data_IF_610541569035
#
_entry.id   IF_610541569035
#
_cell.length_a   1.000
_cell.length_b   1.000
_cell.length_c   1.000
_cell.angle_alpha   90.00
_cell.angle_beta   90.00
_cell.angle_gamma   90.00
#
_symmetry.space_group_name_H-M   'P 1'
#
loop_
_entity.id
_entity.type
_entity.pdbx_description
1 polymer ?
#
# COMPACT_ATOMS: atom_id res chain seq x y z
N UNK A 1 6.02 -13.08 -28.46
CA UNK A 1 7.28 -11.65 -28.62
C UNK A 1 7.30 -11.61 -30.44
N UNK A 2 7.73 -10.21 -30.79
CA UNK A 2 8.03 -9.63 -32.16
C UNK A 2 9.46 -10.83 -32.55
N UNK A 3 9.59 -11.60 -33.52
CA UNK A 3 11.00 -12.35 -33.69
C UNK A 3 12.23 -11.19 -33.38
N UNK A 4 11.97 -10.10 -34.31
CA UNK A 4 13.04 -8.71 -33.72
C UNK A 4 13.31 -9.00 -32.56
N UNK A 5 12.76 -8.76 -31.12
CA UNK A 5 13.65 -8.39 -29.93
C UNK A 5 14.45 -9.40 -29.46
N UNK A 6 14.02 -10.88 -29.96
CA UNK A 6 14.67 -11.63 -29.44
C UNK A 6 16.23 -12.21 -30.54
N UNK A 7 15.94 -11.62 -31.85
CA UNK A 7 17.64 -11.15 -32.91
C UNK A 7 18.20 -10.00 -31.73
N UNK A 8 17.48 -8.95 -31.43
CA UNK A 8 18.57 -8.13 -31.13
C UNK A 8 18.82 -8.55 -29.38
N UNK A 9 18.39 -9.54 -28.75
CA UNK A 9 19.06 -9.60 -27.80
C UNK A 9 20.21 -11.11 -27.52
N UNK A 10 20.07 -11.57 -29.00
CA UNK A 10 21.06 -12.61 -29.40
C UNK A 10 22.26 -11.69 -29.61
N UNK A 11 22.09 -10.83 -30.58
CA UNK A 11 23.24 -9.97 -30.95
C UNK A 11 23.63 -8.91 -30.18
N UNK A 12 23.12 -8.40 -29.23
CA UNK A 12 23.55 -7.90 -27.49
C UNK A 12 24.57 -8.97 -27.30
N UNK A 13 24.21 -10.42 -26.95
CA UNK A 13 24.80 -11.17 -26.46
C UNK A 13 26.57 -11.72 -27.50
N UNK A 14 26.12 -11.56 -28.40
CA UNK A 14 27.65 -11.52 -29.17
C UNK A 14 28.36 -10.51 -29.37
N UNK A 15 27.84 -9.59 -28.82
CA UNK A 15 28.59 -8.47 -29.31
C UNK A 15 29.76 -8.02 -28.06
N UNK A 16 29.01 -8.44 -26.81
CA UNK A 16 29.76 -8.33 -25.65
C UNK A 16 30.44 -9.56 -25.51
N UNK A 17 30.15 -11.02 -26.27
CA UNK A 17 31.41 -12.32 -26.27
C UNK A 17 32.29 -11.74 -27.06
N UNK A 18 32.35 -11.02 -28.18
CA UNK A 18 33.74 -10.21 -29.36
C UNK A 18 34.18 -9.43 -28.39
N UNK A 19 33.55 -8.15 -27.64
CA UNK A 19 34.18 -7.46 -26.71
C UNK A 19 35.22 -8.16 -25.72
N UNK A 20 34.49 -9.42 -25.01
CA UNK A 20 35.38 -10.11 -24.12
C UNK A 20 36.63 -10.40 -25.05
N UNK A 21 35.98 -11.24 -25.90
CA UNK A 21 37.65 -11.83 -26.36
C UNK A 21 38.52 -10.97 -26.96
N UNK A 22 38.01 -9.60 -26.91
CA UNK A 22 39.07 -8.65 -27.59
C UNK A 22 40.11 -8.18 -26.29
N UNK A 23 39.14 -7.73 -24.82
CA UNK A 23 40.05 -7.81 -23.49
C UNK A 23 40.63 -8.29 -23.89
N UNK A 24 40.81 -9.90 -23.81
CA UNK A 24 41.87 -10.96 -23.29
C UNK A 24 42.95 -11.08 -23.89
N UNK A 25 43.15 -10.14 -25.25
CA UNK A 25 44.18 -9.92 -25.93
C UNK A 25 45.27 -8.59 -25.68
N UNK A 26 44.64 -8.39 -24.83
CA UNK A 26 45.30 -6.69 -24.91
C UNK A 26 45.91 -5.98 -23.59
N UNK A 27 45.51 -6.95 -22.46
CA UNK A 27 45.84 -6.37 -21.06
C UNK A 27 46.57 -7.84 -20.07
N UNK A 28 47.19 -7.03 -18.69
CA UNK A 28 47.80 -8.02 -17.68
C UNK A 28 46.93 -9.03 -17.17
N UNK A 29 47.33 -9.65 -16.50
CA UNK A 29 46.30 -11.02 -16.24
C UNK A 29 45.55 -10.42 -14.83
N UNK A 30 46.47 -9.58 -14.06
CA UNK A 30 45.34 -9.65 -12.81
C UNK A 30 44.47 -8.35 -13.00
N UNK A 31 45.11 -7.47 -13.84
CA UNK A 31 43.66 -6.67 -14.44
C UNK A 31 42.29 -7.31 -15.07
N UNK A 32 42.87 -8.65 -15.65
CA UNK A 32 42.00 -9.31 -16.16
C UNK A 32 40.80 -9.64 -15.30
N UNK A 33 41.34 -10.48 -14.12
CA UNK A 33 40.42 -11.31 -12.91
C UNK A 33 39.56 -10.59 -12.74
N UNK A 34 39.82 -9.48 -11.97
CA UNK A 34 39.50 -8.43 -11.09
C UNK A 34 38.27 -7.48 -12.09
N UNK A 35 38.21 -7.22 -13.94
CA UNK A 35 37.64 -6.80 -14.96
C UNK A 35 36.67 -8.09 -15.32
N UNK A 36 37.17 -9.29 -15.29
CA UNK A 36 36.13 -10.41 -15.87
C UNK A 36 35.31 -10.51 -14.39
N UNK A 37 35.49 -10.62 -13.17
CA UNK A 37 34.73 -11.02 -12.34
C UNK A 37 33.30 -9.90 -12.11
N UNK A 38 33.60 -9.00 -12.56
CA UNK A 38 33.23 -7.11 -12.09
C UNK A 38 32.14 -7.79 -13.66
N UNK A 39 32.29 -7.89 -14.73
CA UNK A 39 31.66 -8.04 -16.09
C UNK A 39 30.78 -9.55 -15.76
N UNK A 40 31.24 -10.30 -15.32
CA UNK A 40 30.21 -11.55 -15.00
C UNK A 40 29.49 -11.42 -14.32
N UNK A 41 29.46 -10.42 -12.97
CA UNK A 41 28.52 -10.69 -12.23
C UNK A 41 27.78 -9.27 -12.53
N UNK A 42 28.15 -8.28 -13.63
CA UNK A 42 27.21 -7.45 -13.95
C UNK A 42 25.78 -8.23 -15.21
N UNK A 43 26.87 -9.08 -16.19
CA UNK A 43 26.12 -9.86 -16.97
C UNK A 43 24.91 -10.93 -16.39
N UNK A 44 25.45 -11.73 -15.13
CA UNK A 44 24.73 -12.70 -14.98
C UNK A 44 23.21 -11.84 -14.20
N UNK A 45 23.77 -10.64 -13.49
CA UNK A 45 22.89 -9.83 -12.65
C UNK A 45 21.95 -9.30 -13.89
N UNK A 46 22.36 -8.90 -15.45
CA UNK A 46 20.96 -8.54 -16.05
C UNK A 46 20.38 -9.84 -16.66
N UNK A 47 21.34 -10.84 -17.00
CA UNK A 47 20.36 -12.20 -16.96
C UNK A 47 19.79 -12.89 -16.60
N UNK A 48 19.83 -12.92 -14.48
CA UNK A 48 18.97 -13.10 -14.12
C UNK A 48 17.79 -11.90 -14.06
N UNK A 49 17.82 -10.70 -13.73
CA UNK A 49 16.78 -9.82 -13.88
C UNK A 49 16.30 -9.17 -15.24
N UNK A 50 16.32 -10.24 -16.18
CA UNK A 50 15.45 -10.02 -17.71
C UNK A 50 15.06 -11.64 -17.43
N UNK A 51 15.56 -12.65 -16.36
CA UNK A 51 14.52 -13.23 -16.58
C UNK A 51 13.73 -13.37 -15.86
N UNK A 52 13.87 -12.89 -14.51
CA UNK A 52 13.06 -12.77 -13.37
C UNK A 52 11.63 -11.48 -14.30
N UNK A 53 12.00 -10.80 -15.04
CA UNK A 53 11.13 -9.71 -15.94
C UNK A 53 10.41 -10.64 -16.68
N UNK A 54 11.23 -12.15 -17.35
CA UNK A 54 10.14 -12.61 -18.67
C UNK A 54 9.18 -13.13 -17.82
N UNK A 55 9.77 -14.06 -16.86
CA UNK A 55 8.77 -14.62 -15.67
C UNK A 55 7.55 -13.68 -15.44
N UNK A 56 7.94 -12.76 -14.87
CA UNK A 56 7.02 -11.78 -14.12
C UNK A 56 6.02 -11.35 -15.35
N UNK A 57 6.37 -10.89 -16.55
CA UNK A 57 5.98 -10.51 -17.77
C UNK A 57 4.81 -11.74 -18.12
N UNK A 58 5.51 -12.87 -18.38
CA UNK A 58 5.11 -14.43 -18.80
C UNK A 58 3.58 -14.66 -18.02
N UNK A 59 4.01 -15.11 -16.77
CA UNK A 59 3.12 -15.16 -15.78
C UNK A 59 1.75 -13.94 -15.70
N UNK A 60 1.72 -12.91 -15.17
CA UNK A 60 0.99 -11.81 -15.67
C UNK A 60 0.15 -11.26 -16.24
N UNK A 61 0.02 -11.85 -17.62
CA UNK A 61 -1.00 -11.36 -18.36
C UNK A 61 -2.69 -12.14 -18.22
N UNK A 62 -3.01 -11.06 -17.51
CA UNK A 62 -4.23 -11.78 -17.35
C UNK A 62 -4.95 -11.42 -15.72
N UNK A 63 -4.31 -10.68 -14.88
CA UNK A 63 -4.64 -10.58 -13.54
C UNK A 63 -5.68 -9.37 -13.54
N UNK A 64 -6.75 -9.57 -12.92
CA UNK A 64 -7.95 -8.88 -12.83
C UNK A 64 -7.65 -8.19 -11.11
N UNK A 65 -7.58 -7.26 -10.89
CA UNK A 65 -7.01 -6.87 -9.55
C UNK A 65 -8.39 -6.40 -8.80
N UNK A 66 -9.33 -6.86 -9.37
CA UNK A 66 -10.98 -6.29 -8.69
C UNK A 66 -11.80 -7.76 -8.65
N UNK A 67 -11.39 -8.68 -9.09
CA UNK A 67 -11.69 -9.93 -8.62
C UNK A 67 -11.20 -10.62 -7.69
N UNK A 68 -12.32 -10.99 -7.10
CA UNK A 68 -11.69 -12.18 -5.80
C UNK A 68 -13.01 -13.36 -5.20
N UNK A 69 -12.37 -14.49 -5.44
CA UNK A 69 -13.69 -15.71 -5.34
C UNK A 69 -13.22 -16.37 -3.94
N UNK A 70 -13.60 -16.86 -2.99
CA UNK A 70 -13.45 -17.63 -2.08
C UNK A 70 -13.55 -19.33 -2.44
N UNK A 71 -12.98 -19.64 -2.16
CA UNK A 71 -13.17 -21.54 -2.80
C UNK A 71 -12.34 -22.54 -1.14
N UNK A 72 -13.26 -22.67 -0.17
CA UNK A 72 -13.33 -23.21 0.76
C UNK A 72 -13.03 -24.57 0.65
N UNK A 73 -12.13 -25.13 1.15
CA UNK A 73 -11.74 -26.73 1.37
C UNK A 73 -13.13 -27.16 2.11
N UNK A 74 -13.37 -28.45 2.05
CA UNK A 74 -14.13 -29.31 3.39
C UNK A 74 -13.60 -28.79 4.65
N UNK A 75 -12.96 -29.01 4.83
CA UNK A 75 -12.01 -28.48 6.46
C UNK A 75 -12.35 -27.04 7.05
N UNK A 76 -12.02 -26.18 5.76
CA UNK A 76 -12.98 -24.62 6.31
C UNK A 76 -14.23 -24.75 6.34
N UNK A 77 -14.86 -25.35 5.51
CA UNK A 77 -15.97 -25.68 5.51
C UNK A 77 -16.59 -25.69 7.22
N UNK A 78 -16.48 -27.12 7.27
CA UNK A 78 -16.51 -27.32 8.96
C UNK A 78 -15.95 -26.50 10.13
N UNK A 79 -14.89 -26.08 9.82
CA UNK A 79 -14.02 -24.83 10.60
C UNK A 79 -15.42 -23.56 10.61
N UNK A 80 -15.87 -23.14 9.72
CA UNK A 80 -16.87 -22.10 9.28
C UNK A 80 -18.06 -22.63 10.50
N UNK A 81 -18.58 -23.45 10.17
CA UNK A 81 -20.26 -23.90 10.58
C UNK A 81 -19.22 -24.18 12.20
N UNK A 82 -18.77 -24.77 12.49
CA UNK A 82 -18.60 -24.49 14.08
C UNK A 82 -18.00 -23.50 14.52
N UNK A 83 -17.61 -22.57 13.77
CA UNK A 83 -17.40 -21.32 14.51
C UNK A 83 -18.35 -20.14 14.24
N UNK A 84 -19.09 -20.14 13.50
CA UNK A 84 -20.07 -19.65 13.37
C UNK A 84 -21.30 -19.87 14.53
N UNK A 85 -21.24 -20.99 15.40
CA UNK A 85 -22.07 -21.14 16.54
C UNK A 85 -21.31 -20.81 17.60
N UNK A 86 -19.66 -20.56 17.77
CA UNK A 86 -19.23 -20.82 18.74
C UNK A 86 -18.61 -19.15 18.99
N UNK A 87 -17.38 -19.06 18.21
CA UNK A 87 -16.39 -17.90 17.64
C UNK A 87 -16.79 -16.55 17.52
N UNK A 88 -17.55 -16.92 16.10
CA UNK A 88 -17.70 -15.73 15.92
C UNK A 88 -18.87 -14.72 16.14
N UNK A 89 -19.77 -15.19 16.83
CA UNK A 89 -20.91 -14.54 17.95
C UNK A 89 -20.58 -13.74 19.03
N UNK A 90 -19.57 -14.45 19.50
CA UNK A 90 -18.75 -13.83 20.81
C UNK A 90 -17.78 -13.01 20.47
N UNK A 91 -16.96 -12.70 19.05
CA UNK A 91 -16.25 -11.93 18.73
C UNK A 91 -16.86 -10.56 18.25
N UNK A 92 -18.13 -10.99 17.11
CA UNK A 92 -18.79 -10.13 17.24
C UNK A 92 -19.84 -8.73 17.62
N UNK A 93 -19.67 -9.86 19.09
CA UNK A 93 -20.37 -9.22 20.39
C UNK A 93 -19.00 -8.04 20.94
N UNK A 94 -18.31 -8.77 21.20
CA UNK A 94 -17.01 -7.99 21.70
C UNK A 94 -17.03 -6.75 20.89
N UNK A 95 -16.59 -7.13 19.28
CA UNK A 95 -16.32 -6.17 18.63
C UNK A 95 -17.49 -4.66 18.46
N UNK A 96 -18.96 -6.03 18.71
CA UNK A 96 -19.52 -4.41 18.76
C UNK A 96 -19.69 -3.11 20.22
N UNK A 97 -19.60 -3.97 21.14
CA UNK A 97 -19.05 -3.13 22.49
C UNK A 97 -17.91 -2.39 22.16
N UNK A 98 -16.96 -2.92 21.74
CA UNK A 98 -15.53 -1.44 21.90
C UNK A 98 -15.53 -0.98 20.92
N UNK A 99 -16.27 -1.21 19.76
CA UNK A 99 -16.85 0.12 18.80
C UNK A 99 -18.05 1.19 19.52
N UNK A 100 -18.80 0.60 20.13
CA UNK A 100 -19.67 1.74 20.97
C UNK A 100 -18.59 2.55 22.36
N UNK A 101 -17.63 1.53 22.97
CA UNK A 101 -16.83 2.65 23.96
C UNK A 101 -16.47 3.62 22.75
N UNK A 102 -15.41 3.02 21.83
CA UNK A 102 -14.43 4.21 20.51
C UNK A 102 -15.48 5.16 20.44
N UNK A 103 -16.94 4.73 20.15
CA UNK A 103 -17.71 5.97 19.37
C UNK A 103 -18.31 7.01 21.17
N UNK A 104 -18.35 6.58 22.07
CA UNK A 104 -18.31 6.91 23.16
C UNK A 104 -17.41 7.94 23.51
N UNK A 105 -16.52 7.69 23.46
CA UNK A 105 -15.16 8.25 24.12
C UNK A 105 -14.87 9.49 22.66
N UNK A 106 -14.88 9.03 21.53
CA UNK A 106 -15.15 9.97 20.68
C UNK A 106 -16.23 11.23 20.36
N UNK A 107 -17.62 10.99 20.96
CA UNK A 107 -18.25 11.81 21.34
C UNK A 107 -17.73 12.78 22.33
N UNK A 108 -17.40 12.52 23.73
CA UNK A 108 -16.45 13.24 24.63
C UNK A 108 -16.03 14.04 24.01
N UNK A 109 -14.56 13.03 23.35
CA UNK A 109 -13.52 14.21 23.28
C UNK A 109 -13.96 15.47 21.95
N UNK A 110 -15.56 15.01 21.16
CA UNK A 110 -15.70 16.13 20.06
C UNK A 110 -16.44 17.22 20.88
N UNK A 111 -16.89 17.03 22.35
CA UNK A 111 -17.36 18.18 23.26
C UNK A 111 -16.82 19.39 23.50
N UNK A 112 -17.96 20.57 22.94
CA UNK A 112 -17.24 21.48 22.80
C UNK A 112 -15.95 21.89 21.63
N UNK A 113 -16.35 21.42 20.80
CA UNK A 113 -15.64 21.06 19.98
C UNK A 113 -16.46 21.54 18.26
N UNK A 114 -16.38 22.71 17.85
CA UNK A 114 -17.04 23.11 16.52
C UNK A 114 -15.74 22.49 15.53
N UNK A 115 -17.53 21.94 14.63
CA UNK A 115 -16.50 20.59 13.49
C UNK A 115 -15.61 21.35 12.40
N UNK A 116 -15.81 22.53 11.98
CA UNK A 116 -15.24 23.15 11.37
C UNK A 116 -13.37 23.82 12.07
N UNK A 117 -13.66 23.92 13.06
CA UNK A 117 -11.79 23.73 13.93
C UNK A 117 -11.68 22.81 14.12
N UNK A 118 -12.38 21.55 14.13
CA UNK A 118 -11.12 20.16 14.42
C UNK A 118 -10.00 19.98 13.51
N UNK A 119 -9.92 20.71 12.44
CA UNK A 119 -8.98 20.26 11.65
C UNK A 119 -7.97 21.13 11.10
N UNK A 120 -7.97 22.84 12.17
CA UNK A 120 -7.01 23.42 12.13
C UNK A 120 -5.67 23.42 12.72
N UNK A 121 -6.25 22.88 14.25
CA UNK A 121 -4.96 22.14 14.64
C UNK A 121 -4.51 21.04 15.57
N UNK A 122 -4.04 20.28 15.59
CA UNK A 122 -3.77 18.86 16.13
C UNK A 122 -4.33 19.08 17.70
N UNK A 123 -5.13 18.14 18.06
CA UNK A 123 -5.64 17.81 19.54
C UNK A 123 -4.73 17.42 20.72
N UNK A 124 -4.86 18.56 21.94
CA UNK A 124 -3.57 18.48 22.86
C UNK A 124 -4.11 18.23 24.19
N UNK A 125 -3.51 17.97 25.09
CA UNK A 125 -3.55 17.57 26.61
C UNK A 125 -4.27 16.30 26.81
N UNK A 126 -5.89 16.53 27.51
CA UNK A 126 -6.49 15.00 27.98
C UNK A 126 -6.95 14.52 26.30
N UNK A 127 -7.53 15.22 25.25
CA UNK A 127 -8.19 15.03 23.81
C UNK A 127 -6.95 14.20 23.36
N UNK A 128 -5.82 14.28 23.30
CA UNK A 128 -4.63 13.32 22.92
C UNK A 128 -4.64 12.02 23.38
N UNK A 129 -4.94 12.38 24.91
CA UNK A 129 -5.21 11.00 25.63
C UNK A 129 -6.09 10.01 25.53
N UNK A 130 -7.23 10.94 24.85
CA UNK A 130 -8.12 9.83 24.38
C UNK A 130 -8.19 9.10 23.27
N UNK A 131 -7.55 9.82 22.21
CA UNK A 131 -6.64 9.54 20.74
C UNK A 131 -5.92 8.43 20.83
N UNK A 132 -4.89 8.41 21.96
CA UNK A 132 -4.33 7.19 22.13
C UNK A 132 -5.11 5.98 23.23
N UNK A 133 -6.07 6.24 23.83
CA UNK A 133 -7.21 5.16 24.39
C UNK A 133 -7.58 4.41 23.15
N UNK A 134 -8.31 5.40 21.74
CA UNK A 134 -9.32 4.99 21.20
C UNK A 134 -8.17 4.01 20.50
N UNK A 135 -6.77 3.99 19.84
CA UNK A 135 -5.87 3.23 19.07
C UNK A 135 -5.57 2.27 19.90
N UNK A 136 -5.02 2.09 21.37
CA UNK A 136 -5.64 0.92 21.93
C UNK A 136 -7.18 0.19 22.17
N UNK A 137 -7.85 0.55 22.27
CA UNK A 137 -9.05 0.05 22.20
C UNK A 137 -9.33 -0.73 20.32
N UNK A 138 -8.55 0.11 19.22
CA UNK A 138 -8.75 -1.01 17.98
C UNK A 138 -7.49 -1.95 18.08
N UNK A 139 -6.48 -1.71 19.27
CA UNK A 139 -5.71 -2.57 18.89
C UNK A 139 -6.62 -4.07 19.08
N UNK A 140 -7.78 -3.97 20.36
CA UNK A 140 -8.45 -4.59 21.14
C UNK A 140 -9.69 -5.25 19.99
N UNK A 141 -10.45 -4.35 19.32
CA UNK A 141 -10.84 -4.93 18.14
C UNK A 141 -10.25 -5.36 16.94
N UNK A 142 -9.20 -4.94 16.80
CA UNK A 142 -8.22 -6.28 16.03
C UNK A 142 -8.10 -7.74 16.25
N UNK A 143 -7.41 -7.29 18.17
CA UNK A 143 -7.58 -8.87 18.45
C UNK A 143 -8.70 -9.64 18.62
N UNK A 144 -9.92 -9.02 18.97
CA UNK A 144 -11.05 -9.73 18.45
C UNK A 144 -11.48 -10.02 17.34
N UNK A 145 -11.22 -9.51 16.16
CA UNK A 145 -11.00 -10.00 14.97
C UNK A 145 -9.73 -11.38 14.32
N UNK A 146 -9.19 -11.79 15.90
CA UNK A 146 -8.34 -12.90 15.12
C UNK A 146 -7.08 -12.56 15.09
N UNK A 147 -6.35 -10.89 14.87
CA UNK A 147 -4.99 -10.69 14.86
C UNK A 147 -4.94 -10.39 16.50
N UNK A 148 -3.96 -11.86 16.85
CA UNK A 148 -3.65 -11.88 17.98
C UNK A 148 -2.18 -11.32 17.87
N UNK A 149 -1.48 -12.09 16.69
CA UNK A 149 0.28 -11.16 16.63
C UNK A 149 -0.29 -10.54 15.32
N UNK A 150 0.63 -9.21 15.47
CA UNK A 150 1.01 -8.38 14.05
C UNK A 150 2.35 -8.26 14.52
N UNK A 151 2.71 -8.28 13.36
CA UNK A 151 4.26 -8.52 12.49
C UNK A 151 4.37 -7.50 12.18
N UNK A 152 5.37 -6.38 12.86
CA UNK A 152 6.33 -5.63 12.11
C UNK A 152 7.53 -5.22 12.02
N UNK A 153 7.84 -4.95 10.37
CA UNK A 153 9.06 -4.90 10.37
C UNK A 153 9.50 -3.57 9.80
N UNK A 154 11.41 -3.39 9.80
CA UNK A 154 11.47 -2.16 9.37
C UNK A 154 11.60 -1.01 10.57
N UNK A 155 12.19 0.19 10.06
CA UNK A 155 11.54 1.02 11.79
C UNK A 155 10.88 2.32 10.77
N UNK A 156 9.76 2.53 11.36
CA UNK A 156 8.89 3.76 11.03
C UNK A 156 10.11 5.48 11.69
N UNK A 157 10.05 5.88 10.56
CA UNK A 157 10.48 7.29 10.29
C UNK A 157 9.90 8.27 10.97
N UNK A 158 10.62 9.44 11.54
CA UNK A 158 9.84 9.92 12.12
C UNK A 158 8.79 11.09 10.80
N UNK A 159 8.55 12.11 11.48
CA UNK A 159 7.37 13.08 10.77
C UNK A 159 8.41 13.66 10.03
N UNK A 160 9.09 14.48 10.64
CA UNK A 160 10.47 15.15 9.77
C UNK A 160 11.08 14.74 8.75
N UNK A 161 11.59 13.77 8.65
CA UNK A 161 11.99 12.11 7.50
C UNK A 161 11.19 12.69 6.96
N UNK A 162 9.80 11.45 7.37
CA UNK A 162 8.99 10.94 6.21
C UNK A 162 7.46 11.97 6.71
N UNK A 163 6.69 12.81 6.59
CA UNK A 163 5.69 13.40 6.57
C UNK A 163 4.17 12.27 6.16
N UNK A 164 4.76 12.02 4.91
CA UNK A 164 3.46 10.96 4.80
C UNK A 164 3.87 9.59 4.68
N UNK A 165 3.13 8.73 5.25
CA UNK A 165 3.09 7.01 4.55
C UNK A 165 2.06 6.83 3.70
N UNK A 166 2.63 6.05 3.01
CA UNK A 166 2.02 5.75 2.03
C UNK A 166 2.09 4.07 1.70
N UNK A 167 0.86 3.59 1.95
CA UNK A 167 0.59 2.66 1.98
C UNK A 167 -0.11 1.53 1.09
N UNK A 168 0.48 0.63 0.44
CA UNK A 168 0.01 -0.78 -0.31
C UNK A 168 0.50 -2.06 -0.02
N UNK A 169 -0.17 -2.98 -0.41
CA UNK A 169 -1.55 -3.21 -1.15
C UNK A 169 -2.66 -3.00 -0.05
N UNK A 170 -3.97 -2.39 -0.57
CA UNK A 170 -5.37 -2.14 -0.18
C UNK A 170 -6.25 -3.09 -0.42
N UNK A 171 -6.51 -3.95 0.99
CA UNK A 171 -7.38 -4.96 0.21
C UNK A 171 -8.56 -5.15 0.69
N UNK A 172 -8.70 -4.39 1.87
CA UNK A 172 -9.93 -4.62 3.55
C UNK A 172 -10.11 -3.39 3.86
N UNK A 173 -11.15 -3.00 4.49
CA UNK A 173 -11.10 -1.62 5.70
C UNK A 173 -10.38 -2.38 6.74
N UNK A 174 -9.89 -3.25 7.00
CA UNK A 174 -8.93 -4.34 8.42
C UNK A 174 -7.83 -3.70 7.62
N UNK A 175 -7.23 -3.18 6.99
CA UNK A 175 -6.03 -2.54 6.73
C UNK A 175 -5.66 -1.31 7.01
N UNK A 176 -7.03 -0.86 8.02
CA UNK A 176 -6.87 0.83 9.39
C UNK A 176 -5.96 0.04 10.49
N UNK A 177 -5.78 -1.46 10.46
CA UNK A 177 -4.55 -1.74 11.36
C UNK A 177 -3.40 -1.30 11.48
N UNK A 178 -3.09 -0.84 10.06
CA UNK A 178 -1.52 -0.20 9.77
C UNK A 178 -1.72 1.20 10.32
N UNK A 179 -2.87 1.80 10.14
CA UNK A 179 -3.23 3.08 10.34
C UNK A 179 -3.04 3.44 12.16
N UNK A 180 -3.54 2.66 12.55
CA UNK A 180 -3.72 2.50 14.36
C UNK A 180 -2.26 2.14 15.04
N UNK A 181 -1.63 0.88 14.02
CA UNK A 181 -0.78 0.61 14.52
C UNK A 181 0.69 1.36 14.39
N UNK A 182 0.58 2.43 13.75
CA UNK A 182 1.66 3.61 13.09
C UNK A 182 1.42 4.82 13.82
N UNK A 183 0.17 5.02 14.39
CA UNK A 183 -0.07 6.38 15.25
C UNK A 183 -0.30 7.23 13.97
N UNK A 184 -0.42 7.25 13.24
CA UNK A 184 -0.94 8.30 11.85
C UNK A 184 -2.30 8.50 11.76
N UNK A 185 -2.68 9.59 10.80
CA UNK A 185 -3.77 10.38 10.74
C UNK A 185 -4.21 9.96 9.37
N UNK A 186 -5.17 9.26 8.97
CA UNK A 186 -5.93 8.36 8.04
C UNK A 186 -6.46 9.43 6.87
N UNK A 187 -6.06 9.29 5.55
CA UNK A 187 -7.08 10.02 4.26
C UNK A 187 -8.34 9.09 4.20
N UNK A 188 -9.33 9.45 4.07
CA UNK A 188 -11.01 8.64 4.51
C UNK A 188 -11.25 9.40 3.15
N UNK A 189 -12.18 8.21 2.44
CA UNK A 189 -13.76 9.34 1.80
C UNK A 189 -14.58 9.71 2.77
N UNK A 190 -15.06 10.95 2.73
CA UNK A 190 -16.08 11.34 3.26
C UNK A 190 -17.68 10.93 3.21
N UNK A 191 -17.49 9.84 2.39
CA UNK A 191 -18.74 8.70 2.74
C UNK A 191 -18.28 7.85 4.79
N UNK A 192 -17.21 7.93 5.08
CA UNK A 192 -16.76 7.58 6.23
C UNK A 192 -17.50 8.60 7.23
N UNK A 193 -17.29 10.00 7.10
CA UNK A 193 -17.80 10.60 8.11
C UNK A 193 -19.07 10.71 8.59
N UNK A 194 -19.98 10.12 7.66
CA UNK A 194 -21.33 9.99 7.25
C UNK A 194 -22.13 8.56 8.44
N UNK A 195 -20.99 7.79 8.60
CA UNK A 195 -21.35 6.51 9.17
C UNK A 195 -21.87 6.74 10.87
N UNK A 196 -22.57 6.47 11.41
CA UNK A 196 -22.82 6.53 12.68
C UNK A 196 -22.07 6.33 13.43
N UNK A 197 -21.45 5.05 13.54
CA UNK A 197 -20.68 4.65 14.24
C UNK A 197 -18.87 4.93 14.74
N UNK A 198 -18.49 5.31 13.28
CA UNK A 198 -17.13 5.27 13.10
C UNK A 198 -16.75 6.21 12.58
N UNK A 199 -17.70 7.51 12.24
CA UNK A 199 -17.65 8.94 11.77
C UNK A 199 -17.70 10.10 12.76
N UNK A 200 -17.74 9.80 14.03
CA UNK A 200 -17.27 10.39 14.74
C UNK A 200 -15.68 9.94 15.45
N UNK A 201 -15.61 8.99 15.49
CA UNK A 201 -14.12 8.11 15.59
C UNK A 201 -13.15 9.15 14.61
N UNK A 202 -13.90 9.09 13.16
CA UNK A 202 -12.64 9.09 12.39
C UNK A 202 -12.41 10.75 12.45
N UNK A 203 -13.44 11.23 12.95
CA UNK A 203 -13.28 12.82 12.74
C UNK A 203 -12.61 13.58 14.24
N UNK A 204 -12.23 12.44 15.33
CA UNK A 204 -12.06 12.63 16.51
C UNK A 204 -10.67 12.72 16.40
N UNK A 205 -10.05 11.87 15.61
CA UNK A 205 -8.61 11.33 15.11
C UNK A 205 -8.05 11.94 14.25
N UNK A 206 -9.24 13.08 14.05
CA UNK A 206 -8.51 14.28 13.28
C UNK A 206 -8.42 13.78 11.84
N UNK A 207 -8.61 12.66 10.87
CA UNK A 207 -8.46 11.91 9.58
C UNK A 207 -9.29 13.12 8.35
N UNK A 208 -8.55 13.42 7.80
CA UNK A 208 -8.68 14.12 6.31
C UNK A 208 -10.04 13.16 5.52
N UNK A 209 -10.50 13.60 5.15
CA UNK A 209 -11.59 13.36 4.23
C UNK A 209 -11.82 14.00 3.16
N UNK A 210 -12.01 12.91 2.56
CA UNK A 210 -12.09 13.87 0.66
C UNK A 210 -13.23 13.29 0.02
N UNK A 211 -14.11 14.22 -0.85
CA UNK A 211 -15.08 13.34 -1.90
C UNK A 211 -14.39 13.49 -3.48
N UNK A 212 -14.23 12.44 -3.94
CA UNK A 212 -13.79 12.02 -4.97
C UNK A 212 -14.04 12.82 -6.19
N UNK A 213 -15.47 13.63 -6.11
CA UNK A 213 -16.32 13.31 -7.39
C UNK A 213 -15.89 15.42 -8.25
N UNK A 214 -15.82 15.49 -6.80
CA UNK A 214 -15.63 17.15 -7.02
C UNK A 214 -13.90 17.42 -6.97
N UNK A 215 -13.64 18.13 -8.11
CA UNK A 215 -12.29 18.72 -8.34
C UNK A 215 -11.56 19.71 -7.39
N UNK A 216 -12.60 20.30 -7.16
CA UNK A 216 -12.21 21.42 -6.00
C UNK A 216 -11.66 20.39 -4.57
N UNK A 217 -12.87 20.12 -4.06
CA UNK A 217 -12.66 19.19 -2.80
C UNK A 217 -11.04 18.46 -2.80
N UNK A 218 -10.98 17.30 -4.43
CA UNK A 218 -9.27 16.95 -4.34
C UNK A 218 -8.31 17.70 -3.86
N UNK A 219 -8.49 19.23 -4.39
CA UNK A 219 -7.53 20.21 -4.50
C UNK A 219 -7.58 20.59 -2.93
N UNK A 220 -8.43 20.62 -2.34
CA UNK A 220 -8.60 21.19 -0.87
C UNK A 220 -7.83 19.98 -0.01
N UNK A 221 -8.27 18.76 -0.15
CA UNK A 221 -7.39 18.13 0.39
C UNK A 221 -6.01 17.83 0.18
N UNK A 222 -5.63 18.11 -0.73
CA UNK A 222 -4.41 17.82 -0.87
C UNK A 222 -2.99 19.50 -0.47
N UNK A 223 -3.57 19.99 -0.31
CA UNK A 223 -3.85 21.71 0.62
C UNK A 223 -3.82 21.00 2.03
N UNK A 224 -4.56 20.45 2.20
CA UNK A 224 -4.55 19.88 4.02
C UNK A 224 -3.30 19.31 3.58
N UNK A 225 -3.42 18.32 3.38
CA UNK A 225 -2.17 17.41 3.58
C UNK A 225 -0.79 17.82 3.43
N UNK A 226 -0.55 19.00 2.47
CA UNK A 226 0.55 19.78 2.51
C UNK A 226 0.87 20.38 3.71
N UNK A 227 -0.32 21.37 4.31
CA UNK A 227 0.04 21.80 5.36
C UNK A 227 0.47 21.43 6.16
N UNK A 228 -0.26 20.29 6.79
CA UNK A 228 0.23 18.88 7.80
C UNK A 228 1.04 18.30 7.37
N UNK A 229 1.44 18.26 6.85
CA UNK A 229 2.70 17.58 6.12
C UNK A 229 4.10 18.52 6.47
N UNK A 230 3.91 19.48 6.15
CA UNK A 230 4.54 20.56 6.00
C UNK A 230 5.28 21.41 7.38
N UNK A 231 3.96 21.38 8.18
CA UNK A 231 3.27 21.80 9.46
C UNK A 231 4.49 23.35 10.00
N UNK A 232 4.40 24.10 8.62
CA UNK A 232 4.88 25.31 8.71
C UNK A 232 4.90 26.25 9.87
N UNK A 233 3.81 26.36 10.45
CA UNK A 233 3.23 27.25 11.72
C UNK A 233 4.29 26.69 13.10
N UNK A 234 5.17 25.66 13.12
CA UNK A 234 5.03 24.79 14.38
C UNK A 234 6.67 25.54 14.79
N UNK A 235 7.17 26.02 13.97
CA UNK A 235 8.18 26.41 14.83
C UNK A 235 8.38 27.07 15.88
N UNK A 236 7.87 27.26 16.78
CA UNK A 236 7.13 28.17 18.03
C UNK A 236 6.92 27.24 19.43
N UNK A 237 6.57 25.58 18.89
CA UNK A 237 6.08 24.80 20.19
C UNK A 237 6.52 23.82 20.14
N UNK A 238 6.86 22.76 20.46
CA UNK A 238 7.50 21.44 20.35
C UNK A 238 6.52 20.40 20.56
N UNK A 239 5.20 20.77 21.40
CA UNK A 239 4.25 20.45 22.05
C UNK A 239 3.13 20.03 21.08
N UNK A 240 2.93 20.44 19.71
CA UNK A 240 1.85 20.42 19.12
C UNK A 240 1.99 20.00 17.70
N UNK A 241 2.79 19.20 17.24
CA UNK A 241 2.81 18.53 15.62
C UNK A 241 1.71 17.73 15.38
N UNK A 242 1.16 18.15 13.94
CA UNK A 242 0.35 16.96 13.67
C UNK A 242 1.49 15.52 13.37
N UNK A 243 0.40 14.36 13.47
CA UNK A 243 0.58 13.26 13.15
C UNK A 243 1.59 13.00 12.00
N UNK A 244 2.04 12.21 10.93
CA UNK A 244 2.31 11.48 10.07
C UNK A 244 0.59 11.52 9.12
N UNK A 245 0.74 11.78 8.30
CA UNK A 245 -0.61 11.18 7.35
C UNK A 245 -0.42 10.05 6.87
N UNK A 246 -1.54 9.53 6.87
CA UNK A 246 -1.47 8.03 6.28
C UNK A 246 -1.98 8.00 5.14
N UNK A 247 -1.74 7.60 3.93
CA UNK A 247 -2.60 7.35 2.32
C UNK A 247 -2.25 5.86 1.73
N UNK A 248 -3.66 5.60 1.56
CA UNK A 248 -3.70 4.57 0.57
C UNK A 248 -3.64 4.64 -0.81
N UNK A 249 -2.38 4.99 -1.70
CA UNK A 249 -2.63 5.83 -2.84
C UNK A 249 -3.43 4.89 -3.75
N UNK A 250 -3.87 3.85 -4.15
CA UNK A 250 -4.91 2.99 -5.05
C UNK A 250 -5.74 3.66 -5.30
N UNK A 251 -6.51 3.95 -3.39
CA UNK A 251 -7.60 4.57 -3.42
C UNK A 251 -8.82 3.88 -3.60
N UNK A 252 -8.76 2.51 -3.73
CA UNK A 252 -9.65 1.69 -3.33
C UNK A 252 -8.80 -0.21 -3.00
N UNK A 253 -10.03 -0.79 -2.74
CA UNK A 253 -9.58 -2.22 -2.38
C UNK A 253 -9.22 -2.96 -3.93
N UNK A 254 -8.21 -4.05 -3.09
CA UNK A 254 -7.92 -4.76 -4.68
C UNK A 254 -7.32 -6.31 -4.14
N UNK A 255 -7.49 -7.30 -4.81
CA UNK A 255 -7.20 -8.37 -4.46
C UNK A 255 -5.76 -8.44 -4.09
N UNK A 256 -4.87 -8.03 -3.77
CA UNK A 256 -3.55 -7.49 -3.76
C UNK A 256 -2.71 -8.42 -4.64
N UNK A 257 -3.05 -9.05 -5.95
CA UNK A 257 -2.19 -9.83 -6.84
C UNK A 257 -1.29 -8.76 -7.53
N UNK A 258 -1.53 -7.53 -7.47
CA UNK A 258 -0.84 -6.30 -8.56
C UNK A 258 -1.32 -5.13 -8.12
N UNK A 259 -0.27 -4.24 -7.83
CA UNK A 259 -0.50 -2.93 -7.65
C UNK A 259 -1.19 -2.22 -8.74
N UNK A 260 -2.25 -1.41 -8.70
CA UNK A 260 -2.95 -0.79 -9.48
C UNK A 260 -2.02 0.69 -9.48
N UNK A 261 -2.49 1.31 -10.72
CA UNK A 261 -2.05 2.66 -11.01
C UNK A 261 -2.65 3.39 -9.69
N UNK A 262 -1.69 4.29 -9.18
CA UNK A 262 -1.48 5.28 -7.69
C UNK A 262 -2.23 6.47 -7.83
N UNK A 263 -2.71 7.37 -6.85
CA UNK A 263 -3.04 8.87 -7.98
C UNK A 263 -2.25 9.55 -6.77
N UNK A 264 -2.04 10.60 -7.87
CA UNK A 264 -0.90 11.43 -7.21
C UNK A 264 -1.21 12.20 -6.17
N UNK A 265 -2.23 12.89 -5.12
CA UNK A 265 -2.59 13.25 -4.46
C UNK A 265 -1.81 12.99 -2.87
N UNK A 266 -1.14 11.81 -2.98
CA UNK A 266 0.15 11.95 -1.73
C UNK A 266 1.30 12.31 -1.78
N UNK A 267 1.78 12.55 -3.58
CA UNK A 267 2.55 12.69 -4.02
C UNK A 267 3.00 14.52 -4.53
N UNK A 268 1.61 14.91 -4.37
CA UNK A 268 1.54 16.58 -4.85
C UNK A 268 2.75 17.36 -3.98
N UNK A 269 2.67 17.12 -2.88
CA UNK A 269 3.69 18.09 -2.10
C UNK A 269 4.99 18.02 -2.63
N UNK A 270 5.50 17.48 -2.98
CA UNK A 270 6.89 16.87 -3.21
C UNK A 270 7.53 16.66 -2.38
N UNK A 271 7.80 15.93 -1.39
CA UNK A 271 8.38 15.78 -0.14
C UNK A 271 8.45 14.36 0.16
N UNK A 272 9.47 14.29 0.85
CA UNK A 272 9.78 12.61 1.01
C UNK A 272 8.58 11.81 1.95
N UNK A 273 8.25 10.77 1.06
CA UNK A 273 7.36 9.79 1.80
C UNK A 273 8.14 8.37 2.07
N UNK A 274 7.49 7.63 3.14
CA UNK A 274 7.95 6.35 3.72
C UNK A 274 6.39 5.41 3.08
N UNK A 275 7.03 4.28 2.21
CA UNK A 275 6.27 3.57 1.41
C UNK A 275 6.04 2.08 2.65
N UNK A 276 4.70 1.67 2.69
CA UNK A 276 4.23 0.77 4.27
C UNK A 276 3.68 -0.17 2.73
N UNK A 277 4.05 -1.29 3.39
CA UNK A 277 3.69 -2.63 2.86
C UNK A 277 3.05 -3.56 3.67
N UNK A 278 1.98 -3.82 3.42
CA UNK A 278 0.67 -4.73 4.49
C UNK A 278 1.11 -6.16 3.38
N UNK A 279 1.49 -7.23 4.06
CA UNK A 279 1.81 -8.57 3.92
C UNK A 279 0.67 -9.39 4.17
N UNK A 280 0.28 -10.66 3.42
CA UNK A 280 -0.94 -11.54 4.50
C UNK A 280 -0.37 -12.88 3.78
N UNK A 281 -0.83 -13.99 5.04
CA UNK A 281 -0.85 -15.06 4.51
C UNK A 281 -1.69 -15.89 3.77
N UNK A 282 -1.24 -15.76 2.37
CA UNK A 282 -2.05 -16.30 1.58
C UNK A 282 -2.22 -17.90 1.48
N UNK A 283 -1.69 -18.78 2.76
CA UNK A 283 -1.63 -20.65 3.13
C UNK A 283 -3.36 -20.95 3.64
N UNK A 284 -3.67 -19.31 3.75
CA UNK A 284 -5.53 -19.66 4.77
C UNK A 284 -6.01 -19.23 3.91
N UNK A 285 -7.79 -19.49 3.68
CA UNK A 285 -8.81 -18.84 3.40
C UNK A 285 -8.58 -17.75 3.32
N UNK A 286 -8.30 -17.04 1.95
CA UNK A 286 -8.38 -15.06 2.33
C UNK A 286 -10.11 -14.75 2.25
N UNK A 287 -10.11 -14.37 3.35
CA UNK A 287 -11.43 -14.06 3.75
C UNK A 287 -11.11 -12.26 3.81
N UNK A 288 -10.31 -11.96 3.78
CA UNK A 288 -9.48 -9.99 4.34
C UNK A 288 -9.49 -9.78 3.00
N UNK A 289 -9.73 -10.10 1.52
CA UNK A 289 -9.63 -9.52 0.36
C UNK A 289 -11.14 -9.04 0.22
N UNK A 290 -11.75 -7.57 0.26
CA UNK A 290 -13.02 -7.40 -0.09
C UNK A 290 -12.77 -6.21 -1.50
N UNK A 291 -12.73 -6.96 -2.19
CA UNK A 291 -13.12 -6.10 -3.62
C UNK A 291 -14.46 -6.03 -4.46
N UNK A 292 -14.24 -4.94 -5.17
CA UNK A 292 -15.86 -4.49 -6.35
C UNK A 292 -16.44 -5.63 -6.88
N UNK A 293 -15.57 -7.33 -7.69
CA UNK A 293 -16.30 -8.23 -7.67
C UNK A 293 -16.11 -9.28 -7.35
N UNK A 294 -16.67 -9.22 -5.89
CA UNK A 294 -16.45 -10.85 -5.05
C UNK A 294 -17.90 -11.46 -4.64
N UNK A 295 -17.98 -12.57 -4.68
CA UNK A 295 -19.08 -13.21 -4.38
C UNK A 295 -19.87 -12.79 -3.29
N UNK A 296 -19.43 -12.37 -2.11
CA UNK A 296 -20.24 -12.13 -1.18
C UNK A 296 -19.80 -10.46 -0.79
N UNK A 297 -21.04 -10.23 0.10
CA UNK A 297 -20.87 -9.28 1.06
C UNK A 297 -19.68 -8.75 1.84
N UNK A 298 -20.05 -7.56 2.40
CA UNK A 298 -18.59 -7.28 3.14
C UNK A 298 -19.03 -7.61 4.69
N UNK A 299 -20.51 -7.99 4.64
CA UNK A 299 -20.78 -8.49 5.92
C UNK A 299 -20.72 -9.68 6.21
N UNK A 300 -20.97 -10.56 5.08
CA UNK A 300 -20.54 -12.18 5.04
C UNK A 300 -18.74 -12.17 5.10
N UNK A 301 -18.18 -11.70 4.70
CA UNK A 301 -16.50 -11.39 4.86
C UNK A 301 -15.96 -11.05 6.08
N UNK A 302 -16.74 -10.32 6.98
CA UNK A 302 -16.45 -9.46 8.28
C UNK A 302 -16.51 -10.98 8.96
N UNK A 303 -18.06 -11.88 8.86
CA UNK A 303 -18.12 -12.84 9.89
C UNK A 303 -17.48 -13.90 9.27
N UNK A 304 -17.34 -14.48 8.14
CA UNK A 304 -15.90 -15.34 7.65
C UNK A 304 -14.92 -14.90 8.04
N UNK A 305 -14.01 -13.75 8.51
CA UNK A 305 -13.00 -13.10 8.90
C UNK A 305 -13.11 -13.44 10.72
N UNK A 306 -14.27 -13.38 11.20
CA UNK A 306 -14.65 -13.59 12.52
C UNK A 306 -14.41 -15.31 12.93
N UNK A 307 -14.81 -16.13 11.80
CA UNK A 307 -14.54 -17.57 12.00
C UNK A 307 -13.36 -18.32 11.41
N UNK A 308 -12.46 -17.21 11.56
CA UNK A 308 -10.90 -17.75 10.92
C UNK A 308 -10.02 -18.02 12.54
N UNK A 309 -9.55 -18.88 13.22
CA UNK A 309 -8.88 -18.61 14.63
C UNK A 309 -8.15 -17.69 14.63
N UNK A 310 -6.93 -17.38 14.02
CA UNK A 310 -5.71 -16.21 13.92
C UNK A 310 -5.87 -16.07 12.20
N UNK A 311 -5.85 -14.22 12.25
CA UNK A 311 -5.25 -13.72 10.84
C UNK A 311 -3.82 -13.37 11.46
N UNK A 312 -3.13 -13.19 10.00
CA UNK A 312 -1.90 -12.98 10.17
C UNK A 312 -1.63 -11.90 9.19
N UNK A 313 -0.97 -10.74 9.42
CA UNK A 313 -0.82 -9.65 9.11
C UNK A 313 0.78 -9.20 9.37
N UNK A 314 1.70 -8.73 7.90
CA UNK A 314 2.55 -8.35 8.44
C UNK A 314 3.15 -6.67 8.07
N UNK A 315 3.56 -5.86 8.48
CA UNK A 315 3.09 -4.41 8.30
C UNK A 315 5.04 -4.24 8.31
N UNK A 316 5.37 -3.79 6.89
CA UNK A 316 6.73 -3.47 6.78
C UNK A 316 7.06 -1.75 6.69
N UNK A 317 7.78 -1.34 7.21
CA UNK A 317 7.82 0.25 7.10
C UNK A 317 9.49 -0.50 5.69
N UNK A 318 9.42 0.55 4.85
CA UNK A 318 10.40 0.71 3.92
C UNK A 318 11.22 1.89 4.19
N UNK A 319 12.54 1.98 3.91
CA UNK A 319 13.37 3.06 3.55
C UNK A 319 12.56 4.22 2.90
N UNK A 320 12.92 5.34 3.70
CA UNK A 320 11.87 6.72 3.27
C UNK A 320 12.37 6.89 1.44
N UNK A 321 11.40 7.53 0.97
CA UNK A 321 11.92 7.27 -0.38
C UNK A 321 12.03 9.25 -0.54
N UNK A 322 13.05 9.73 -0.89
CA UNK A 322 13.46 10.88 -1.56
C UNK A 322 13.06 11.05 -2.72
N UNK A 323 12.23 12.39 -3.26
CA UNK A 323 11.91 12.49 -4.85
C UNK A 323 13.09 13.46 -5.07
N UNK A 324 13.37 12.75 -6.39
CA UNK A 324 14.50 13.73 -7.46
C UNK A 324 14.02 14.97 -7.93
N UNK A 325 14.28 16.12 -8.54
CA UNK A 325 13.77 17.25 -8.57
C UNK A 325 12.58 16.79 -9.80
N UNK A 326 12.96 16.07 -10.55
CA UNK A 326 11.88 15.90 -11.98
C UNK A 326 10.53 14.77 -11.09
N UNK A 327 10.67 14.26 -10.39
CA UNK A 327 9.44 13.95 -9.15
C UNK A 327 9.20 14.71 -8.82
N UNK A 328 9.60 16.10 -8.25
CA UNK A 328 9.31 16.74 -7.71
C UNK A 328 8.06 17.95 -8.38
N UNK A 329 8.02 17.78 -9.72
CA UNK A 329 7.25 18.56 -10.83
C UNK A 329 6.77 17.55 -11.56
N UNK A 330 6.79 16.31 -11.23
CA UNK A 330 5.99 15.57 -11.78
C UNK A 330 5.37 14.44 -10.76
N UNK A 331 4.41 14.96 -9.88
CA UNK A 331 3.67 13.93 -9.46
C UNK A 331 2.74 12.23 -9.48
N UNK A 332 3.08 12.21 -10.93
CA UNK A 332 2.40 11.11 -11.51
C UNK A 332 3.60 10.45 -11.53
N UNK A 333 4.59 10.94 -12.08
CA UNK A 333 6.21 10.00 -12.09
C UNK A 333 6.43 9.52 -10.70
N UNK A 334 6.75 10.30 -9.25
CA UNK A 334 6.91 9.80 -8.60
C UNK A 334 6.16 8.93 -7.88
N UNK A 335 4.31 9.23 -8.03
CA UNK A 335 3.97 7.99 -7.54
C UNK A 335 3.61 6.83 -8.63
N UNK A 336 4.25 6.91 -9.37
CA UNK A 336 4.92 5.17 -10.56
C UNK A 336 6.08 5.02 -10.33
N UNK A 337 6.89 5.90 -9.60
CA UNK A 337 8.16 5.14 -9.07
C UNK A 337 8.53 4.48 -7.78
N UNK A 338 7.56 5.14 -6.94
CA UNK A 338 7.00 4.43 -5.42
C UNK A 338 6.39 3.47 -5.70
N UNK A 339 5.45 3.23 -6.18
CA UNK A 339 4.60 2.21 -6.57
C UNK A 339 5.50 0.75 -7.11
N UNK A 340 6.30 1.48 -8.74
CA UNK A 340 7.16 0.01 -9.09
C UNK A 340 8.24 -0.42 -7.51
N UNK A 341 9.08 0.66 -6.72
CA UNK A 341 9.84 0.00 -5.68
C UNK A 341 8.82 -1.03 -4.55
N UNK A 342 7.53 -0.24 -4.48
CA UNK A 342 6.55 -1.31 -3.70
C UNK A 342 6.22 -2.27 -3.91
N UNK A 343 6.03 -2.74 -5.59
CA UNK A 343 5.73 -3.59 -6.45
C UNK A 343 6.74 -4.86 -6.29
N UNK A 344 8.27 -3.99 -6.46
CA UNK A 344 9.47 -4.93 -6.60
C UNK A 344 9.86 -5.60 -5.48
N UNK A 345 9.26 -4.94 -4.37
CA UNK A 345 9.53 -5.74 -2.73
C UNK A 345 8.48 -6.55 -2.53
N UNK A 346 7.33 -6.44 -2.67
CA UNK A 346 5.65 -6.87 -2.57
C UNK A 346 6.33 -8.89 -3.54
N UNK A 347 7.03 -8.68 -4.87
CA UNK A 347 7.61 -9.76 -5.71
C UNK A 347 6.10 -9.80 -6.81
N UNK A 348 5.75 -8.37 -6.44
CA UNK A 348 4.23 -8.60 -7.40
C UNK A 348 4.00 -7.96 -8.74
N UNK A 349 3.34 -7.78 -9.87
CA UNK A 349 3.29 -6.55 -11.08
C UNK A 349 2.80 -5.43 -10.77
N UNK A 350 3.05 -4.69 -11.50
CA UNK A 350 2.15 -3.16 -11.43
C UNK A 350 0.89 -3.63 -12.54
N UNK A 351 -0.12 -3.53 -12.56
CA UNK A 351 -1.15 -2.94 -13.69
C UNK A 351 -1.21 -1.43 -14.04
N UNK A 352 -1.39 -1.09 -15.05
CA UNK A 352 -1.99 0.73 -15.39
C UNK A 352 -3.48 0.60 -15.46
N UNK A 353 -4.27 0.21 -14.74
CA UNK A 353 -5.54 0.49 -14.54
C UNK A 353 -6.07 1.00 -13.72
N UNK A 354 -6.81 2.01 -13.68
CA UNK A 354 -7.12 2.55 -12.42
C UNK A 354 -8.95 2.50 -11.93
N UNK A 355 -8.97 2.59 -10.85
CA UNK A 355 -10.51 2.58 -10.34
C UNK A 355 -11.62 3.04 -11.07
N UNK A 356 -11.35 3.97 -11.79
CA UNK A 356 -11.73 5.14 -13.04
C UNK A 356 -12.40 4.49 -13.87
N UNK A 357 -11.53 3.66 -14.57
CA UNK A 357 -11.30 3.05 -15.76
C UNK A 357 -12.53 1.64 -15.57
N UNK A 358 -12.26 0.54 -14.11
CA UNK A 358 -13.03 -0.20 -13.74
C UNK A 358 -14.24 0.48 -13.85
N UNK A 359 -14.48 1.34 -13.10
CA UNK A 359 -16.58 1.60 -12.98
C UNK A 359 -17.18 2.23 -14.05
N UNK A 360 -15.82 3.01 -15.25
CA UNK A 360 -16.60 3.33 -16.67
C UNK A 360 -16.74 2.39 -17.20
N UNK A 361 -16.01 0.91 -17.54
CA UNK A 361 -16.52 -0.13 -17.99
C UNK A 361 -17.80 -0.85 -17.46
N UNK A 362 -18.62 -0.08 -16.89
CA UNK A 362 -19.26 -1.14 -15.99
C UNK A 362 -19.57 -1.80 -15.11
N UNK A 363 -17.96 -1.80 -14.54
CA UNK A 363 -17.71 -3.09 -13.48
C UNK A 363 -17.78 -4.39 -13.73
N UNK A 364 -18.11 -4.65 -15.45
CA UNK A 364 -18.34 -6.07 -15.64
C UNK A 364 -16.70 -6.70 -15.46
N UNK A 365 -16.93 -8.16 -15.36
CA UNK A 365 -15.69 -9.08 -15.13
C UNK A 365 -14.65 -8.65 -16.31
N UNK A 366 -13.41 -8.41 -16.31
CA UNK A 366 -12.70 -8.43 -17.26
C UNK A 366 -12.86 -9.53 -18.14
N UNK A 367 -12.86 -8.95 -19.52
CA UNK A 367 -12.84 -9.87 -20.80
C UNK A 367 -11.41 -9.85 -21.16
N UNK A 368 -10.63 -10.59 -21.05
CA UNK A 368 -9.52 -11.25 -21.64
C UNK A 368 -9.19 -10.73 -23.19
N UNK A 369 -10.38 -10.35 -23.76
CA UNK A 369 -10.20 -10.11 -25.11
C UNK A 369 -9.58 -8.82 -25.40
N UNK A 370 -9.85 -7.86 -25.02
CA UNK A 370 -9.26 -6.14 -24.34
C UNK A 370 -7.97 -6.19 -24.24
N UNK A 371 -7.47 -7.05 -24.23
CA UNK A 371 -5.66 -7.10 -23.72
C UNK A 371 -4.77 -6.58 -25.33
N UNK A 372 -5.47 -6.65 -26.45
CA UNK A 372 -4.22 -6.17 -27.66
C UNK A 372 -3.79 -4.75 -27.80
N UNK A 373 -4.72 -3.56 -26.57
CA UNK A 373 -4.03 -2.25 -26.90
C UNK A 373 -3.30 -1.34 -26.18
N UNK A 374 -2.98 -1.94 -25.00
CA UNK A 374 -2.21 -1.11 -24.46
C UNK A 374 -1.06 -1.64 -23.59
N UNK A 375 0.45 -2.44 -24.23
CA UNK A 375 1.63 -2.63 -23.70
C UNK A 375 2.56 -2.07 -23.87
N UNK A 376 2.42 -0.59 -23.88
CA UNK A 376 3.78 0.23 -23.97
C UNK A 376 4.39 0.21 -22.24
N UNK A 377 4.81 -1.26 -22.35
CA UNK A 377 5.86 -0.89 -21.40
C UNK A 377 6.55 -0.06 -21.27
N UNK A 378 6.51 0.77 -20.30
CA UNK A 378 7.13 2.15 -20.21
C UNK A 378 9.01 1.57 -19.31
N UNK A 379 9.67 1.65 -20.02
CA UNK A 379 11.21 1.09 -19.40
C UNK A 379 11.63 2.30 -18.76
N UNK A 380 11.54 2.00 -17.43
CA UNK A 380 11.68 2.85 -16.00
C UNK A 380 13.51 2.71 -16.16
N UNK A 381 14.25 3.36 -16.06
CA UNK A 381 15.82 2.42 -15.95
C UNK A 381 16.31 2.99 -14.78
N UNK A 382 15.21 3.06 -13.64
CA UNK A 382 15.93 3.86 -12.50
C UNK A 382 15.95 2.66 -11.31
N UNK A 383 15.62 1.86 -11.82
CA UNK A 383 15.08 0.35 -10.81
C UNK A 383 16.41 -0.40 -10.70
N UNK A 384 17.33 0.09 -11.57
CA UNK A 384 18.32 -0.71 -11.74
C UNK A 384 19.62 -0.19 -10.90
N UNK A 385 19.57 0.75 -10.63
CA UNK A 385 20.90 1.66 -9.91
C UNK A 385 20.41 1.52 -8.04
N UNK A 386 18.86 1.71 -8.08
CA UNK A 386 18.55 1.30 -6.08
C UNK A 386 18.64 -0.16 -5.72
N UNK A 387 18.67 -0.76 -6.39
CA UNK A 387 19.32 -2.31 -5.88
C UNK A 387 20.70 -2.29 -5.54
N UNK A 388 21.11 -1.60 -6.47
CA UNK A 388 22.84 -1.94 -6.33
C UNK A 388 23.43 -1.34 -5.19
N UNK A 389 22.86 -0.17 -4.78
CA UNK A 389 23.24 0.52 -3.54
C UNK A 389 22.69 -0.35 -2.37
N UNK A 390 21.95 -0.86 -2.35
CA UNK A 390 21.35 -1.66 -1.04
C UNK A 390 22.05 -3.33 -0.69
N UNK A 391 23.68 -3.38 -1.58
CA UNK A 391 24.34 -4.43 -1.21
C UNK A 391 25.66 -4.19 -0.54
N UNK A 392 25.76 -2.79 -0.31
CA UNK A 392 27.46 -1.92 -0.12
C UNK A 392 26.89 -1.72 1.22
N UNK A 393 26.22 -2.05 2.62
CA UNK A 393 26.18 -1.32 3.62
C UNK A 393 26.15 -2.71 4.13
#
# INVERSE_FOLDING_TARGET
MKPLKLKKLILEVHETSIFIILIFKTTDKNTIITHVRHVRHELLYKIFANITRLKTVLNFTGIDPFSHKLSPGILDLIKIIIASFTLAPLRLYCIFNLLCLTWFVAKIGLLCTNNKKTNEKPFSGWRRVLQIFIRKVFRAVFFCMGFHSIKISGDKSSKEKAPILVCAPHATIVDAIAVFASGSVPVAKQGVAKMYFIGPVFSFIQSLFVTREAASSRQQTVDQIKSRACDLEAETSSSHKWPQVFIFPEGTCTNSRALIKFKSGAFQPGIPVQPVLIKRDLNTLDTLTWTWNQSYGELVCLWLTCCQFSNSIEIEFMKVYEPNLEEREDPRLFASNVRALMAARLGIPTVERSVSEFTNDGGSAWSINNQKTSSKVQEYPYVIDFVGNLTQT
#
